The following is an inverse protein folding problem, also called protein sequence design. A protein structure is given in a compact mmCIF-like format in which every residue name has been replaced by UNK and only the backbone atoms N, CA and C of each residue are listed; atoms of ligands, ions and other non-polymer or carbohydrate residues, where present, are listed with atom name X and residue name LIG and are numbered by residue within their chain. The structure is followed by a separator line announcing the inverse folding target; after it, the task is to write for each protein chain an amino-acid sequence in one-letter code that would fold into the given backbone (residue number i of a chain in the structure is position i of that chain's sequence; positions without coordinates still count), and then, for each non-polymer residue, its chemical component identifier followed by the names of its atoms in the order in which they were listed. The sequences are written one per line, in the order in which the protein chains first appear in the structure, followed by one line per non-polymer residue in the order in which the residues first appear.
data_IF_268730196771
#
_entry.id   IF_268730196771
#
_cell.length_a   1.000
_cell.length_b   1.000
_cell.length_c   1.000
_cell.angle_alpha   90.00
_cell.angle_beta   90.00
_cell.angle_gamma   90.00
#
_symmetry.space_group_name_H-M   'P 1'
#
loop_
_entity.id
_entity.type
_entity.pdbx_description
1 polymer ?
#
# COMPACT_ATOMS: atom_id res chain seq x y z
N UNK A 1 18.11 2.42 14.36
CA UNK A 1 18.55 2.01 12.42
C UNK A 1 17.39 1.65 11.72
N UNK A 2 16.87 2.05 10.91
CA UNK A 2 15.43 1.74 9.89
C UNK A 2 15.80 0.74 9.45
N UNK A 3 15.33 -0.53 9.52
CA UNK A 3 15.26 -1.96 9.04
C UNK A 3 15.24 -1.85 7.76
N UNK A 4 15.55 -2.09 6.79
CA UNK A 4 15.15 -2.50 5.49
C UNK A 4 14.07 -3.04 5.47
N UNK A 5 12.94 -3.15 4.61
CA UNK A 5 12.20 -4.31 4.70
C UNK A 5 12.45 -5.02 3.26
N UNK A 6 13.08 -4.75 2.82
CA UNK A 6 13.92 -6.18 1.62
C UNK A 6 13.70 -7.43 1.73
N UNK A 7 14.27 -7.57 2.67
CA UNK A 7 14.44 -8.36 3.69
C UNK A 7 13.20 -9.33 3.68
N UNK A 8 11.94 -9.03 3.95
CA UNK A 8 10.98 -9.33 4.76
C UNK A 8 10.32 -10.45 3.73
N UNK A 9 10.02 -11.78 4.19
CA UNK A 9 9.57 -12.42 3.14
C UNK A 9 7.93 -12.30 2.99
N UNK A 10 7.47 -12.61 1.67
CA UNK A 10 6.24 -12.14 1.25
C UNK A 10 6.05 -13.45 0.40
N UNK A 11 4.48 -13.41 0.35
CA UNK A 11 4.11 -14.68 -1.05
C UNK A 11 3.41 -13.45 -2.16
N UNK A 12 3.97 -13.85 -3.21
CA UNK A 12 3.41 -13.31 -4.25
C UNK A 12 1.76 -13.70 -4.59
N UNK A 13 1.34 -13.10 -5.56
CA UNK A 13 -0.47 -13.52 -6.12
C UNK A 13 -0.31 -14.78 -6.55
N UNK A 14 0.53 -15.62 -7.05
CA UNK A 14 0.88 -16.50 -7.36
C UNK A 14 1.03 -17.82 -6.69
N UNK A 15 1.19 -17.24 -5.19
CA UNK A 15 1.71 -18.39 -4.35
C UNK A 15 3.06 -18.42 -4.10
N UNK A 16 3.92 -17.94 -4.83
CA UNK A 16 5.51 -18.31 -4.18
C UNK A 16 5.99 -17.70 -3.88
N UNK A 17 6.93 -18.47 -2.35
CA UNK A 17 7.38 -17.34 -1.16
C UNK A 17 8.57 -16.84 -2.12
N UNK A 18 8.88 -15.54 -1.25
CA UNK A 18 9.71 -14.66 -2.22
C UNK A 18 10.36 -13.76 -0.91
N UNK A 19 10.80 -12.48 -1.46
CA UNK A 19 11.38 -11.30 -0.40
C UNK A 19 10.97 -10.49 -1.84
N UNK A 20 11.24 -9.22 -1.12
CA UNK A 20 11.23 -7.89 -1.53
C UNK A 20 12.26 -7.08 -1.92
N UNK A 21 13.41 -8.59 -2.37
CA UNK A 21 14.70 -8.13 -2.78
C UNK A 21 14.90 -7.71 -4.27
N UNK A 22 14.66 -8.74 -4.95
CA UNK A 22 14.28 -8.13 -6.58
C UNK A 22 13.66 -6.78 -6.96
N UNK A 23 13.01 -5.94 -5.86
CA UNK A 23 12.47 -4.68 -6.09
C UNK A 23 13.97 -3.49 -5.55
N UNK A 24 15.15 -4.21 -4.99
CA UNK A 24 16.59 -3.62 -4.58
C UNK A 24 16.63 -2.59 -5.67
N UNK A 25 17.02 -0.66 -5.10
CA UNK A 25 17.50 0.48 -6.10
C UNK A 25 15.88 0.65 -6.94
N UNK A 26 15.00 0.29 -6.47
CA UNK A 26 13.66 0.93 -7.22
C UNK A 26 12.91 1.81 -5.86
N UNK A 27 12.11 2.98 -5.95
CA UNK A 27 11.33 3.22 -5.22
C UNK A 27 9.93 2.90 -5.20
N UNK A 28 9.43 2.52 -4.01
CA UNK A 28 8.20 1.63 -4.22
C UNK A 28 7.10 2.37 -3.75
N UNK A 29 6.14 2.45 -3.85
CA UNK A 29 5.01 2.28 -3.12
C UNK A 29 3.77 1.47 -3.01
N UNK A 30 3.83 0.88 -1.97
CA UNK A 30 3.29 -0.27 -1.17
C UNK A 30 1.75 0.16 -0.77
N UNK A 31 0.80 -0.67 -0.85
CA UNK A 31 -0.20 -0.01 -0.68
C UNK A 31 -1.15 -1.33 -0.06
N UNK A 32 -1.80 -1.43 1.03
CA UNK A 32 -3.29 -2.00 1.17
C UNK A 32 -4.27 -2.07 0.19
N UNK A 33 -4.53 -2.98 -0.10
CA UNK A 33 -5.93 -2.91 -1.47
C UNK A 33 -7.09 -4.15 -0.80
N UNK A 34 -7.99 -3.52 -1.52
CA UNK A 34 -9.64 -4.13 -1.42
C UNK A 34 -10.45 -3.85 -2.96
N UNK A 35 -11.37 -4.54 -3.06
CA UNK A 35 -12.04 -5.04 -4.36
C UNK A 35 -13.03 -4.23 -4.26
N UNK A 36 -13.85 -4.27 -2.68
CA UNK A 36 -15.12 -3.85 -2.65
C UNK A 36 -14.98 -2.50 -1.92
N UNK A 37 -13.92 -2.15 -1.82
CA UNK A 37 -14.24 -0.29 -1.11
C UNK A 37 -14.85 0.62 -1.79
N UNK A 38 -15.14 1.49 -1.63
CA UNK A 38 -15.36 3.02 -1.62
C UNK A 38 -14.20 3.94 -2.20
N UNK A 39 -12.35 3.10 -2.33
CA UNK A 39 -11.61 3.96 -2.77
C UNK A 39 -11.01 2.99 -3.72
N UNK A 40 -11.88 1.81 -3.80
CA UNK A 40 -11.22 0.96 -5.09
C UNK A 40 -10.85 1.51 -6.76
N UNK A 41 -11.37 3.10 -7.00
CA UNK A 41 -11.35 3.72 -8.58
C UNK A 41 -9.66 4.08 -8.02
N UNK A 42 -8.93 4.53 -7.41
CA UNK A 42 -7.91 4.88 -6.90
C UNK A 42 -6.57 3.72 -7.76
N UNK A 43 -7.03 1.61 -7.85
CA UNK A 43 -6.47 0.88 -8.46
C UNK A 43 -5.81 1.91 -10.44
N UNK A 44 -6.97 2.90 -10.55
CA UNK A 44 -6.62 3.48 -12.07
C UNK A 44 -5.72 4.59 -12.07
N UNK A 45 -5.20 5.00 -10.93
CA UNK A 45 -4.27 6.26 -10.19
C UNK A 45 -2.82 5.46 -9.97
N UNK A 46 -2.92 4.45 -9.45
CA UNK A 46 -2.02 3.38 -8.60
C UNK A 46 -1.50 2.59 -9.99
N UNK A 47 -2.15 2.14 -11.31
CA UNK A 47 -1.79 2.10 -12.51
C UNK A 47 -1.16 3.11 -13.68
N UNK A 48 -1.74 4.54 -13.68
CA UNK A 48 -1.51 5.58 -14.44
C UNK A 48 0.29 6.15 -13.49
N UNK A 49 0.43 6.38 -12.26
CA UNK A 49 1.57 6.69 -11.84
C UNK A 49 3.01 5.24 -12.16
N UNK A 50 1.98 4.18 -12.26
CA UNK A 50 2.83 2.15 -12.33
C UNK A 50 3.47 2.62 -13.97
N UNK A 51 2.75 2.79 -14.53
CA UNK A 51 3.00 2.86 -16.12
C UNK A 51 3.91 4.15 -16.69
N UNK A 52 3.18 5.28 -15.93
CA UNK A 52 3.93 6.45 -16.16
C UNK A 52 5.80 6.36 -15.44
N UNK A 53 6.14 5.66 -14.75
CA UNK A 53 7.00 6.50 -13.75
C UNK A 53 8.31 5.15 -14.00
N UNK A 54 7.05 3.75 -14.39
CA UNK A 54 8.25 2.45 -13.99
C UNK A 54 10.00 2.48 -15.19
N UNK A 55 10.10 3.22 -16.19
CA UNK A 55 11.38 3.57 -16.61
C UNK A 55 12.71 3.95 -15.83
N UNK A 56 11.60 4.54 -14.70
CA UNK A 56 12.50 5.77 -13.48
C UNK A 56 13.25 4.87 -12.81
N UNK A 57 12.68 3.43 -12.89
CA UNK A 57 12.75 2.54 -11.25
C UNK A 57 11.73 3.13 -9.90
N UNK A 58 10.35 2.93 -10.39
CA UNK A 58 9.22 3.05 -9.39
C UNK A 58 8.24 2.04 -9.90
N UNK A 59 7.93 1.17 -8.43
CA UNK A 59 6.97 0.42 -8.75
C UNK A 59 5.91 -0.01 -7.77
N UNK A 60 4.77 -0.06 -7.67
CA UNK A 60 3.83 -0.16 -6.86
C UNK A 60 3.56 -1.29 -6.79
N UNK A 61 3.44 -1.78 -5.35
CA UNK A 61 3.23 -3.34 -4.56
C UNK A 61 1.97 -3.08 -3.84
N UNK A 62 0.73 -4.51 -4.58
CA UNK A 62 -0.65 -4.46 -3.72
C UNK A 62 -0.25 -5.35 -2.76
N UNK A 63 -1.13 -5.09 -1.82
CA UNK A 63 -1.06 -6.24 -0.93
C UNK A 63 -2.33 -5.98 -0.43
N UNK A 64 -3.24 -6.90 -0.80
CA UNK A 64 -5.30 -7.58 -0.69
C UNK A 64 -5.25 -7.39 1.01
N UNK A 65 -5.87 -7.11 1.27
CA UNK A 65 -5.93 -7.44 2.90
C UNK A 65 -7.98 -7.31 3.08
N UNK A 66 -8.48 -8.40 4.33
CA UNK A 66 -9.71 -8.27 4.72
C UNK A 66 -10.20 -7.80 5.78
N UNK A 67 -9.30 -6.84 6.25
CA UNK A 67 -9.48 -6.68 7.65
C UNK A 67 -10.74 -5.70 7.73
N UNK A 68 -10.79 -4.86 6.56
CA UNK A 68 -11.29 -3.66 6.86
C UNK A 68 -13.02 -4.07 6.10
N UNK A 69 -14.20 -4.20 7.05
CA UNK A 69 -15.48 -4.74 6.52
C UNK A 69 -15.57 -5.81 5.42
N UNK A 70 -14.85 -6.92 5.31
CA UNK A 70 -14.01 -8.05 4.50
C UNK A 70 -14.56 -8.02 2.93
N UNK A 71 -13.94 -6.11 3.12
CA UNK A 71 -13.29 -6.10 1.14
C UNK A 71 -12.62 -6.42 0.08
N UNK A 72 -12.25 -7.37 0.82
CA UNK A 72 -11.16 -8.37 0.15
C UNK A 72 -11.53 -10.01 0.04
N UNK A 73 -12.78 -10.65 0.43
CA UNK A 73 -13.00 -11.85 0.48
C UNK A 73 -12.49 -12.99 -0.63
N UNK A 74 -12.46 -12.12 -1.92
CA UNK A 74 -12.19 -13.15 -3.10
C UNK A 74 -10.23 -14.40 -2.59
N UNK A 75 -10.05 -15.31 -3.44
CA UNK A 75 -8.71 -15.59 -3.42
C UNK A 75 -8.03 -15.35 -4.20
N UNK A 76 -6.25 -15.40 -3.70
CA UNK A 76 -5.70 -14.36 -4.68
C UNK A 76 -5.48 -14.75 -6.43
N UNK A 77 -6.11 -15.63 -6.57
CA UNK A 77 -7.15 -15.76 -7.99
C UNK A 77 -7.93 -14.92 -7.98
N UNK A 78 -8.94 -14.93 -7.67
CA UNK A 78 -10.22 -13.95 -8.03
C UNK A 78 -9.87 -12.52 -8.24
N UNK A 79 -8.80 -12.03 -6.87
CA UNK A 79 -8.47 -10.78 -7.02
C UNK A 79 -7.49 -10.69 -7.48
N UNK A 80 -5.99 -11.30 -8.91
CA UNK A 80 -5.78 -11.38 -9.37
C UNK A 80 -6.43 -11.17 -10.49
N UNK A 81 -7.54 -11.81 -10.80
CA UNK A 81 -8.49 -11.50 -12.29
C UNK A 81 -8.96 -10.04 -11.88
N UNK A 82 -9.78 -9.85 -10.64
CA UNK A 82 -10.25 -8.56 -10.74
C UNK A 82 -9.08 -7.75 -11.01
N UNK A 83 -8.34 -7.51 -10.66
CA UNK A 83 -7.46 -6.16 -10.49
C UNK A 83 -6.95 -6.18 -12.05
N UNK A 84 -6.67 -7.21 -12.74
CA UNK A 84 -6.12 -7.48 -14.37
C UNK A 84 -7.36 -6.95 -15.09
N UNK A 85 -8.35 -7.86 -14.89
CA UNK A 85 -9.63 -7.53 -15.79
C UNK A 85 -10.67 -5.93 -15.78
N UNK A 86 -10.81 -5.52 -14.34
CA UNK A 86 -11.22 -4.62 -14.18
C UNK A 86 -10.60 -2.95 -14.19
N UNK A 87 -9.06 -3.58 -14.01
CA UNK A 87 -8.59 -1.91 -13.59
C UNK A 87 -7.12 -1.75 -14.66
N UNK A 88 -6.85 -3.15 -15.62
CA UNK A 88 -5.66 -2.89 -16.18
C UNK A 88 -4.30 -3.11 -15.42
N UNK A 89 -4.40 -3.73 -13.58
CA UNK A 89 -3.32 -3.65 -13.37
C UNK A 89 -2.16 -4.43 -13.40
N UNK A 90 -1.04 -4.10 -13.74
CA UNK A 90 0.30 -4.27 -14.32
C UNK A 90 1.71 -4.19 -13.02
N UNK A 91 1.24 -3.84 -12.09
CA UNK A 91 2.00 -3.87 -11.11
C UNK A 91 1.95 -4.87 -10.33
N UNK A 92 2.43 -5.19 -9.59
CA UNK A 92 3.12 -6.75 -8.75
C UNK A 92 2.23 -6.53 -7.81
N UNK A 93 0.56 -7.72 -7.40
CA UNK A 93 0.63 -8.21 -6.62
C UNK A 93 1.01 -9.11 -5.72
N UNK A 94 0.37 -9.02 -4.62
CA UNK A 94 1.05 -10.13 -3.28
C UNK A 94 -0.30 -10.95 -2.84
N UNK A 95 -0.51 -12.13 -1.89
CA UNK A 95 -1.14 -13.00 -1.35
C UNK A 95 -1.75 -11.70 -0.70
N UNK A 96 -2.83 -12.52 -0.33
CA UNK A 96 -3.74 -11.34 0.68
C UNK A 96 -2.90 -11.66 2.16
N UNK A 97 -2.68 -10.37 3.04
CA UNK A 97 -1.90 -10.75 4.63
C UNK A 97 -2.97 -9.73 5.38
N UNK A 98 -2.78 -9.56 6.76
CA UNK A 98 -3.08 -8.93 7.34
C UNK A 98 -2.31 -7.67 7.75
N UNK A 99 -2.75 -6.62 8.45
CA UNK A 99 -1.96 -5.51 8.22
C UNK A 99 -2.08 -4.63 10.22
N UNK A 100 -2.78 -5.27 10.06
CA UNK A 100 -3.14 -4.95 11.99
C UNK A 100 -3.41 -6.12 13.09
N UNK A 101 -3.67 -6.05 14.26
CA UNK A 101 -3.30 -6.93 15.43
C UNK A 101 -2.33 -7.78 15.28
N UNK A 102 -3.35 -9.14 16.57
CA UNK A 102 -1.47 -10.11 16.56
C UNK A 102 -1.52 -10.80 15.44
N UNK A 103 -2.25 -11.17 14.06
CA UNK A 103 -1.69 -11.51 12.88
C UNK A 103 -0.94 -10.31 11.81
N UNK A 104 -0.79 -8.92 12.30
CA UNK A 104 0.37 -8.48 11.06
C UNK A 104 1.02 -8.83 10.72
N UNK A 105 1.33 -9.14 9.60
CA UNK A 105 2.56 -9.00 8.64
C UNK A 105 3.77 -8.59 9.29
N UNK A 106 5.04 -8.96 8.76
CA UNK A 106 6.09 -8.33 9.32
C UNK A 106 6.70 -7.26 8.62
N UNK A 107 6.13 -7.14 7.53
CA UNK A 107 6.28 -5.70 6.41
C UNK A 107 5.85 -4.95 7.11
N UNK A 108 4.16 -5.24 7.43
CA UNK A 108 3.33 -3.99 7.75
C UNK A 108 4.11 -3.36 9.17
N UNK A 109 4.75 -4.42 10.30
CA UNK A 109 5.02 -4.25 11.41
C UNK A 109 6.07 -2.81 11.05
N UNK A 110 7.17 -3.64 10.10
CA UNK A 110 8.42 -2.97 9.68
C UNK A 110 7.63 -1.49 9.21
N UNK A 111 6.73 -1.34 8.40
CA UNK A 111 6.18 -0.02 7.58
C UNK A 111 5.57 0.77 8.62
N UNK A 112 4.87 0.46 9.87
CA UNK A 112 4.45 1.17 10.79
C UNK A 112 4.95 1.92 11.69
N UNK A 113 6.16 0.62 11.90
CA UNK A 113 7.14 1.38 12.83
C UNK A 113 8.21 2.12 12.43
N UNK A 114 8.12 2.38 11.21
CA UNK A 114 9.03 2.89 10.00
C UNK A 114 8.53 4.52 10.19
N UNK A 115 7.12 4.34 9.69
CA UNK A 115 6.21 5.61 9.99
C UNK A 115 5.12 5.73 10.66
N UNK A 116 4.79 5.92 11.76
CA UNK A 116 3.65 5.70 12.87
C UNK A 116 2.51 6.74 12.03
N UNK A 117 2.65 7.60 11.63
CA UNK A 117 1.84 8.51 11.63
C UNK A 117 1.49 8.72 10.04
N UNK A 118 0.27 8.62 9.88
CA UNK A 118 0.16 9.24 8.19
C UNK A 118 -0.23 10.21 7.72
N UNK A 119 0.35 11.27 6.85
CA UNK A 119 0.03 12.13 6.14
C UNK A 119 -1.31 12.31 5.88
N UNK A 120 -2.46 13.20 5.80
CA UNK A 120 -3.79 12.76 5.33
C UNK A 120 -3.65 14.24 4.32
N UNK A 121 -5.18 14.22 3.80
CA UNK A 121 -5.12 15.50 2.85
C UNK A 121 -5.57 16.84 3.57
N UNK A 122 -5.29 18.11 3.17
CA UNK A 122 -5.75 19.39 4.13
C UNK A 122 -7.35 19.33 4.13
N UNK A 123 -7.51 19.35 5.44
CA UNK A 123 -9.24 19.34 5.69
C UNK A 123 -9.94 17.70 6.26
N UNK A 124 -9.06 16.91 5.57
CA UNK A 124 -9.44 15.47 6.05
C UNK A 124 -10.39 15.26 7.04
N UNK A 125 -11.51 15.15 6.80
CA UNK A 125 -12.22 14.70 7.56
C UNK A 125 -12.59 12.67 7.64
N UNK A 126 -11.57 12.43 6.67
CA UNK A 126 -11.79 10.66 6.72
C UNK A 126 -11.53 9.67 8.25
N UNK A 127 -10.57 10.55 9.01
CA UNK A 127 -10.33 9.91 10.21
C UNK A 127 -11.67 10.26 11.55
N UNK A 128 -12.13 11.31 10.93
CA UNK A 128 -13.58 11.59 12.03
C UNK A 128 -14.60 10.66 11.36
N UNK A 129 -14.72 10.82 10.06
CA UNK A 129 -16.03 9.74 9.72
C UNK A 129 -15.55 8.19 9.84
N UNK A 130 -14.55 7.80 9.78
CA UNK A 130 -14.45 6.01 10.87
C UNK A 130 -14.78 6.28 11.58
N UNK A 131 -14.55 7.63 12.47
CA UNK A 131 -14.57 7.14 14.31
C UNK A 131 -15.99 7.12 14.55
N UNK A 132 -16.99 7.90 13.80
CA UNK A 132 -18.30 8.45 13.86
C UNK A 132 -18.99 6.82 13.27
N UNK A 133 -18.28 6.13 12.62
CA UNK A 133 -19.03 4.82 12.25
C UNK A 133 -18.26 3.80 13.50
N UNK A 134 -17.81 3.79 14.39
CA UNK A 134 -17.26 3.06 15.09
C UNK A 134 -16.10 1.89 14.49
N UNK A 135 -15.59 2.81 13.35
CA UNK A 135 -14.38 1.94 12.91
C UNK A 135 -12.98 3.07 13.18
N UNK A 136 -12.95 3.00 14.26
CA UNK A 136 -11.53 3.71 14.49
C UNK A 136 -10.54 2.78 14.64
N UNK A 137 -9.21 2.76 14.24
CA UNK A 137 -8.56 1.93 14.28
C UNK A 137 -8.15 1.57 15.76
N UNK A 138 -7.38 0.25 16.14
CA UNK A 138 -7.54 -0.21 17.85
C UNK A 138 -6.33 0.72 18.83
N UNK A 139 -5.15 0.65 17.73
CA UNK A 139 -4.09 1.73 18.15
C UNK A 139 -4.10 2.80 17.09
N UNK A 140 -3.23 3.97 17.57
CA UNK A 140 -3.24 5.50 16.34
C UNK A 140 -2.70 5.01 15.77
N UNK A 141 -1.69 4.07 15.92
CA UNK A 141 -0.74 3.80 14.28
C UNK A 141 -1.10 3.02 13.50
N UNK A 142 -2.01 1.88 14.17
CA UNK A 142 -2.30 1.00 13.17
C UNK A 142 -3.26 1.29 11.75
N UNK A 143 -3.09 0.74 10.48
CA UNK A 143 -3.62 0.99 9.05
C UNK A 143 -5.28 1.49 9.47
N UNK A 144 -5.58 2.49 9.04
CA UNK A 144 -6.77 2.93 9.21
C UNK A 144 -7.78 2.77 8.66
N UNK A 145 -7.33 2.15 6.74
CA UNK A 145 -8.56 1.62 5.85
C UNK A 145 -7.67 0.82 4.99
N UNK A 146 -8.63 0.43 4.13
CA UNK A 146 -8.30 0.13 2.38
C UNK A 146 -7.57 1.46 1.94
N UNK A 147 -6.36 1.22 1.03
CA UNK A 147 -5.34 2.16 0.25
C UNK A 147 -4.35 2.49 1.19
N UNK A 148 -4.51 2.80 2.33
CA UNK A 148 -3.01 3.48 3.04
C UNK A 148 -1.95 3.42 2.32
N UNK A 149 -0.97 4.10 2.15
CA UNK A 149 0.54 3.83 0.91
C UNK A 149 1.59 4.21 2.04
N UNK A 150 2.64 3.64 2.03
CA UNK A 150 3.83 3.41 2.43
C UNK A 150 4.99 4.04 1.15
N UNK A 151 5.12 5.02 0.83
CA UNK A 151 6.88 5.47 -0.19
C UNK A 151 7.84 4.92 0.61
N UNK A 152 8.98 4.11 -0.19
CA UNK A 152 10.12 3.77 0.26
C UNK A 152 10.93 3.86 -0.85
N UNK A 153 11.91 4.04 -0.43
CA UNK A 153 13.27 4.90 -0.96
C UNK A 153 13.96 2.95 -1.37
N UNK A 154 15.20 3.45 -2.60
CA UNK A 154 15.52 2.93 -3.43
C UNK A 154 16.86 1.43 -2.69
N UNK A 155 17.04 2.14 -1.02
CA UNK A 155 17.77 1.79 -0.17
C UNK A 155 16.36 0.75 0.77
N UNK A 156 15.85 0.39 0.14
CA UNK A 156 14.20 -0.31 1.32
C UNK A 156 13.63 0.31 2.37
N UNK A 157 14.48 1.47 2.39
CA UNK A 157 14.02 2.56 3.91
C UNK A 157 12.81 3.35 3.79
N UNK A 158 11.31 3.61 4.57
CA UNK A 158 10.55 4.36 4.67
C UNK A 158 10.58 5.29 4.33
N UNK A 159 10.08 6.44 3.15
CA UNK A 159 10.58 7.52 3.39
C UNK A 159 8.83 8.28 4.18
N UNK A 160 7.71 7.48 3.66
CA UNK A 160 6.31 8.50 3.99
C UNK A 160 5.49 7.68 4.09
N UNK A 161 4.79 7.48 5.21
CA UNK A 161 3.47 7.41 5.01
C UNK A 161 2.08 8.14 4.80
N UNK A 162 1.24 7.75 4.33
CA UNK A 162 -0.07 8.68 3.59
C UNK A 162 -1.29 7.87 3.42
N UNK A 163 -2.44 8.24 4.34
CA UNK A 163 -3.74 8.49 4.60
C UNK A 163 -4.14 7.50 4.07
N UNK A 164 -5.48 6.96 3.64
CA UNK A 164 -6.47 5.93 2.81
C UNK A 164 -7.01 7.09 1.47
N UNK A 165 -7.35 8.67 2.11
CA UNK A 165 -7.73 9.28 1.33
C UNK A 165 -7.00 10.07 0.14
N UNK A 166 -5.97 9.65 0.78
CA UNK A 166 -4.60 11.05 -0.13
C UNK A 166 -5.07 9.70 -1.37
N UNK A 167 -5.38 10.71 -2.63
CA UNK A 167 -4.88 9.59 -3.55
C UNK A 167 -3.65 9.52 -4.18
N UNK A 168 -3.43 8.62 -5.33
CA UNK A 168 -1.99 8.17 -5.37
C UNK A 168 -1.31 9.39 -6.29
N UNK A 169 -2.41 10.20 -7.38
CA UNK A 169 -1.91 11.23 -7.96
C UNK A 169 -2.36 12.45 -7.04
N UNK A 170 -2.14 12.64 -5.95
CA UNK A 170 -2.18 13.84 -5.21
C UNK A 170 -0.93 14.26 -5.00
N UNK A 171 -0.99 16.12 -5.31
CA UNK A 171 0.37 17.01 -5.23
C UNK A 171 1.46 16.25 -4.21
N UNK A 172 0.85 16.02 -3.31
CA UNK A 172 2.16 15.43 -1.70
C UNK A 172 2.61 14.32 -2.30
N UNK A 173 1.89 13.39 -3.03
CA UNK A 173 2.39 12.04 -3.19
C UNK A 173 3.06 12.30 -4.23
N UNK A 174 2.45 12.46 -4.80
CA UNK A 174 3.61 13.23 -6.91
C UNK A 174 4.62 13.59 -6.12
N UNK A 175 5.05 14.53 -5.96
CA UNK A 175 5.87 15.39 -4.84
C UNK A 175 7.02 14.12 -4.72
N UNK A 176 6.49 13.42 -3.29
CA UNK A 176 7.39 12.56 -2.85
C UNK A 176 7.81 11.82 -3.65
N UNK A 177 7.17 10.91 -4.09
CA UNK A 177 7.58 10.17 -4.98
C UNK A 177 8.74 10.87 -6.51
N UNK A 178 8.65 11.88 -7.04
CA UNK A 178 9.87 12.62 -7.86
C UNK A 178 10.91 13.03 -6.66
N UNK A 179 11.09 13.29 -5.92
CA UNK A 179 12.03 13.52 -4.63
C UNK A 179 12.56 12.42 -4.46
N UNK A 180 11.99 10.96 -4.50
CA UNK A 180 12.67 9.85 -3.92
C UNK A 180 13.40 8.95 -5.17
N UNK A 181 12.75 9.34 -6.17
CA UNK A 181 13.31 9.01 -7.65
C UNK A 181 14.47 9.76 -8.52
N UNK A 182 14.80 10.93 -7.65
CA UNK A 182 16.05 12.01 -7.73
C UNK A 182 17.55 11.79 -7.51
N UNK A 183 17.34 10.46 -5.97
CA UNK A 183 18.02 10.40 -5.31
C UNK A 183 18.79 9.07 -5.92
#
# INVERSE_FOLDING_TARGET
MQDSILTTVVKDIDGEVTTLEKYAGNVLLIVNVASKCGLTPQYEQLENIQKAWADRGFVVLGFPCNQFLEQEPGSDEEIKTYCTTTWGVTFPMFSKIEVNGEGRHPLYQKLIAAAPTAVAPEESGFYARMVSKGRAPLYPDDILWNFEKFLVGRDGLVIQRFSPDMTPEDPIVMESIKLALAK
#
